data_IF_466627420700
#
_entry.id   IF_466627420700
#
_cell.length_a   1.000
_cell.length_b   1.000
_cell.length_c   1.000
_cell.angle_alpha   90.00
_cell.angle_beta   90.00
_cell.angle_gamma   90.00
#
_symmetry.space_group_name_H-M   'P 1'
#
loop_
_entity.id
_entity.type
_entity.pdbx_description
1 polymer ?
#
# COMPACT_ATOMS: atom_id res chain seq x y z
N UNK A 1 -10.13 12.37 -12.06
CA UNK A 1 -9.03 12.29 -11.25
C UNK A 1 -8.95 11.55 -9.76
N UNK A 2 -8.68 10.63 -9.14
CA UNK A 2 -8.70 10.52 -7.93
C UNK A 2 -7.61 9.65 -7.22
N UNK A 3 -7.53 8.97 -6.24
CA UNK A 3 -6.02 8.33 -5.96
C UNK A 3 -5.88 7.05 -6.23
N UNK A 4 -4.78 6.62 -6.88
CA UNK A 4 -3.99 5.90 -7.83
C UNK A 4 -3.21 5.33 -6.65
N UNK A 5 -3.16 4.29 -5.94
CA UNK A 5 -1.68 3.61 -4.77
C UNK A 5 -0.93 2.30 -5.98
N UNK A 6 0.20 2.32 -6.53
CA UNK A 6 0.79 1.43 -6.81
C UNK A 6 2.01 0.77 -6.11
N UNK A 7 2.12 -0.25 -5.98
CA UNK A 7 3.41 -0.92 -5.48
C UNK A 7 4.59 -1.11 -6.92
N UNK A 8 5.54 -0.74 -6.44
CA UNK A 8 6.97 -1.27 -7.59
C UNK A 8 7.95 -1.62 -7.00
N UNK A 9 8.75 -2.34 -7.77
CA UNK A 9 9.50 -2.89 -7.26
C UNK A 9 10.78 -2.98 -8.41
N UNK A 10 11.80 -3.17 -8.03
CA UNK A 10 13.17 -2.64 -8.29
C UNK A 10 14.50 -4.00 -8.19
N UNK A 11 15.54 -4.33 -8.86
CA UNK A 11 16.53 -4.57 -8.63
C UNK A 11 17.93 -3.79 -7.66
N UNK A 12 18.59 -4.31 -6.47
CA UNK A 12 19.12 -3.51 -5.87
C UNK A 12 20.32 -3.28 -6.47
N UNK A 13 20.83 -4.48 -7.55
CA UNK A 13 22.28 -4.26 -8.06
C UNK A 13 22.13 -3.96 -9.32
N UNK A 14 21.05 -3.30 -10.11
CA UNK A 14 20.73 -2.65 -11.29
C UNK A 14 21.30 -1.14 -10.90
N UNK A 15 22.98 -1.31 -11.31
CA UNK A 15 23.93 -0.35 -11.41
C UNK A 15 24.29 0.65 -12.49
N UNK A 16 23.38 -0.10 -13.71
CA UNK A 16 23.72 0.21 -15.24
C UNK A 16 22.43 1.46 -15.26
N UNK A 17 22.65 2.88 -15.58
CA UNK A 17 22.06 3.47 -16.19
C UNK A 17 21.26 3.22 -17.74
N UNK A 18 20.05 2.23 -17.36
CA UNK A 18 19.23 2.31 -18.94
C UNK A 18 17.69 2.59 -18.38
N UNK A 19 17.18 3.81 -18.26
CA UNK A 19 15.71 3.92 -17.93
C UNK A 19 15.00 2.76 -16.76
N UNK A 20 15.43 2.62 -15.34
CA UNK A 20 14.32 1.95 -14.59
C UNK A 20 12.85 2.04 -14.70
N UNK A 21 12.38 0.82 -15.35
CA UNK A 21 11.11 0.40 -15.61
C UNK A 21 10.99 -0.16 -14.75
N UNK A 22 10.29 0.51 -12.99
CA UNK A 22 10.31 -0.39 -12.02
C UNK A 22 8.70 -1.10 -11.98
N UNK A 23 8.83 -2.21 -12.07
CA UNK A 23 7.79 -3.34 -12.18
C UNK A 23 6.50 -2.92 -11.29
N UNK A 24 5.54 -3.05 -11.92
CA UNK A 24 4.32 -2.84 -10.75
C UNK A 24 4.05 -4.14 -10.25
N UNK A 25 3.93 -4.21 -9.14
CA UNK A 25 3.78 -5.58 -8.31
C UNK A 25 2.58 -5.77 -7.36
N UNK A 26 1.92 -4.12 -7.58
CA UNK A 26 0.20 -4.02 -6.72
C UNK A 26 -0.18 -2.70 -7.10
N UNK A 27 -1.37 -2.50 -7.33
CA UNK A 27 -2.42 -1.24 -7.32
C UNK A 27 -3.76 -1.61 -7.09
N UNK A 28 -3.98 -0.43 -6.74
CA UNK A 28 -4.92 -0.43 -5.68
C UNK A 28 -5.78 1.55 -5.85
N UNK A 29 -6.77 1.14 -6.22
CA UNK A 29 -7.79 2.48 -6.56
C UNK A 29 -8.48 2.81 -5.20
N UNK A 30 -8.55 4.46 -5.07
CA UNK A 30 -9.10 4.75 -4.20
C UNK A 30 -9.54 4.23 -2.90
N UNK A 31 -8.35 2.94 -2.26
CA UNK A 31 -8.19 2.65 -0.92
C UNK A 31 -7.62 3.66 -0.32
N UNK A 32 -8.27 4.95 0.08
CA UNK A 32 -8.01 5.85 1.09
C UNK A 32 -7.35 5.26 2.88
N UNK A 33 -7.97 3.90 2.98
CA UNK A 33 -7.63 3.58 4.09
C UNK A 33 -6.10 3.10 4.04
N UNK A 34 -5.69 2.21 3.48
CA UNK A 34 -3.98 2.20 2.90
C UNK A 34 -3.26 3.48 2.45
N UNK A 35 -3.93 4.27 1.96
CA UNK A 35 -3.09 5.50 1.85
C UNK A 35 -2.71 5.65 3.50
N UNK A 36 -3.65 6.18 4.00
CA UNK A 36 -4.18 6.99 5.25
C UNK A 36 -2.83 5.77 6.59
N UNK A 37 -3.19 4.89 6.37
CA UNK A 37 -1.86 3.86 6.63
C UNK A 37 -0.87 3.66 6.68
N UNK A 38 -0.09 4.14 5.79
CA UNK A 38 1.16 4.28 5.34
C UNK A 38 1.80 5.30 5.66
N UNK A 39 0.80 6.72 5.56
CA UNK A 39 1.23 7.83 6.02
C UNK A 39 1.85 7.81 7.16
N UNK A 40 0.75 7.13 8.18
CA UNK A 40 0.55 7.60 9.60
C UNK A 40 2.03 6.24 10.01
N UNK A 41 1.70 4.96 9.57
CA UNK A 41 3.17 4.35 9.71
C UNK A 41 4.61 4.27 9.63
N UNK A 42 4.47 5.05 8.12
CA UNK A 42 5.98 4.66 7.87
C UNK A 42 6.49 6.48 6.95
N UNK A 43 5.16 7.30 7.07
CA UNK A 43 6.40 8.90 6.63
C UNK A 43 5.22 10.14 5.89
N UNK A 44 5.25 10.50 6.12
CA UNK A 44 4.26 12.13 5.25
C UNK A 44 4.49 11.56 3.13
N UNK A 45 3.77 11.24 2.68
CA UNK A 45 3.19 11.06 1.21
C UNK A 45 3.36 12.49 0.63
N UNK A 46 4.12 12.15 0.33
CA UNK A 46 4.51 13.59 -1.27
C UNK A 46 3.50 12.94 -2.45
N UNK A 47 2.93 13.72 -3.77
CA UNK A 47 2.52 13.33 -4.58
C UNK A 47 3.03 13.24 -5.77
N UNK A 48 3.17 12.45 -6.21
CA UNK A 48 4.16 11.64 -7.25
C UNK A 48 5.33 10.88 -7.04
N UNK A 49 5.51 10.83 -5.44
CA UNK A 49 6.98 10.41 -4.97
C UNK A 49 7.02 8.82 -4.37
N UNK A 50 8.37 8.32 -4.45
CA UNK A 50 8.47 7.04 -4.06
C UNK A 50 8.72 6.96 -2.84
N UNK A 51 8.13 6.20 -1.90
CA UNK A 51 8.95 5.82 -0.80
C UNK A 51 8.89 3.91 -0.63
N UNK A 52 10.19 3.46 0.36
CA UNK A 52 10.87 2.60 0.16
C UNK A 52 10.12 1.71 1.26
N UNK A 53 9.48 0.84 1.27
CA UNK A 53 8.56 -0.34 2.31
C UNK A 53 9.65 -1.49 2.35
N UNK A 54 9.75 -1.71 3.45
CA UNK A 54 10.25 -2.85 3.87
C UNK A 54 9.65 -4.05 4.30
N UNK A 55 10.44 -5.34 4.35
CA UNK A 55 9.15 -6.57 4.77
C UNK A 55 8.70 -6.50 5.88
N UNK A 56 9.26 -5.52 7.01
CA UNK A 56 8.47 -5.27 8.53
C UNK A 56 7.67 -4.51 8.37
N UNK A 57 7.49 -3.53 7.56
CA UNK A 57 5.96 -2.65 7.06
C UNK A 57 5.18 -3.45 6.66
N UNK A 58 5.44 -4.43 5.71
CA UNK A 58 3.88 -5.44 5.14
C UNK A 58 4.02 -6.27 6.24
N UNK A 59 4.33 -6.98 6.60
CA UNK A 59 4.36 -7.79 8.32
C UNK A 59 3.36 -7.21 9.39
N UNK A 60 3.62 -5.47 9.76
CA UNK A 60 2.99 -4.85 10.43
C UNK A 60 1.66 -4.85 9.88
N UNK A 61 1.58 -4.22 8.56
CA UNK A 61 0.07 -4.53 7.83
C UNK A 61 -0.86 -5.56 7.66
N UNK A 62 0.02 -6.94 7.46
CA UNK A 62 -0.56 -8.08 7.53
C UNK A 62 -1.62 -8.27 8.81
N UNK A 63 -0.61 -7.97 10.04
CA UNK A 63 -1.30 -8.32 11.57
C UNK A 63 -2.30 -7.09 11.54
N UNK A 64 -2.73 -6.22 11.08
CA UNK A 64 -3.04 -5.57 11.52
C UNK A 64 -4.77 -5.74 10.83
N UNK A 65 -4.34 -5.78 9.43
CA UNK A 65 -5.67 -6.24 8.42
C UNK A 65 -6.16 -7.64 8.76
N UNK A 66 -5.62 -8.81 9.57
CA UNK A 66 -6.03 -9.68 9.93
C UNK A 66 -6.58 -9.72 11.32
N UNK A 67 -6.40 -8.97 12.04
CA UNK A 67 -7.11 -8.46 13.53
C UNK A 67 -8.12 -7.47 13.45
N UNK A 68 -8.47 -7.32 12.10
CA UNK A 68 -9.42 -6.15 11.96
C UNK A 68 -11.14 -6.87 11.80
N UNK A 69 -12.01 -5.77 12.74
CA UNK A 69 -13.16 -6.19 13.14
C UNK A 69 -13.94 -4.84 12.62
N UNK A 70 -15.67 -5.17 12.43
CA UNK A 70 -16.43 -3.97 12.19
C UNK A 70 -15.99 -3.11 13.71
N UNK A 71 -15.78 -3.35 14.77
CA UNK A 71 -15.69 -2.91 16.28
C UNK A 71 -14.99 -1.75 15.84
N UNK A 72 -13.35 -2.46 15.61
CA UNK A 72 -11.77 -1.89 15.33
C UNK A 72 -11.54 -0.85 14.25
N UNK A 73 -12.39 -1.14 13.19
CA UNK A 73 -11.59 -1.08 12.00
C UNK A 73 -11.59 0.57 11.30
N UNK A 74 -12.63 1.72 12.25
CA UNK A 74 -12.09 3.04 12.69
C UNK A 74 -10.77 3.73 13.71
N UNK A 75 -10.18 2.73 13.97
CA UNK A 75 -9.06 2.63 14.80
C UNK A 75 -8.29 2.64 14.32
N UNK A 76 -8.10 1.17 13.62
CA UNK A 76 -7.10 0.30 13.15
C UNK A 76 -6.48 0.60 11.83
N UNK A 77 -7.34 0.64 11.29
CA UNK A 77 -7.58 1.06 9.27
C UNK A 77 -8.27 2.15 9.00
N UNK A 78 -8.68 3.27 9.41
CA UNK A 78 -9.45 4.32 9.20
C UNK A 78 -9.51 4.60 7.79
N UNK A 79 -10.71 5.08 7.60
CA UNK A 79 -11.05 5.96 5.91
C UNK A 79 -10.25 7.25 6.04
N UNK A 80 -10.04 7.56 5.32
CA UNK A 80 -9.57 9.57 5.12
C UNK A 80 -10.84 10.29 4.12
N UNK A 81 -11.20 11.38 4.61
CA UNK A 81 -11.37 12.42 3.65
C UNK A 81 -10.75 13.05 2.70
N UNK A 82 -11.35 13.21 1.50
CA UNK A 82 -10.38 13.95 0.63
C UNK A 82 -10.85 14.18 -0.72
N UNK A 83 -10.76 15.01 -1.38
CA UNK A 83 -11.89 15.21 -3.05
C UNK A 83 -11.59 14.36 -3.92
N UNK A 84 -9.68 13.89 -3.57
CA UNK A 84 -9.35 12.45 -4.40
C UNK A 84 -9.73 11.06 -3.76
N UNK A 85 -10.14 10.91 -2.51
CA UNK A 85 -9.96 9.88 -1.86
C UNK A 85 -11.24 8.72 -1.55
N UNK A 86 -12.32 9.44 -2.51
CA UNK A 86 -13.38 8.49 -2.56
C UNK A 86 -13.82 8.59 -1.09
N UNK A 87 -14.94 7.10 -0.79
CA UNK A 87 -16.11 7.02 0.05
C UNK A 87 -14.95 6.90 1.24
N UNK A 88 -15.64 7.34 2.43
CA UNK A 88 -15.55 7.29 3.94
C UNK A 88 -16.11 6.10 4.57
N UNK A 89 -17.22 5.90 3.67
CA UNK A 89 -18.14 4.79 4.48
C UNK A 89 -17.62 3.64 4.87
N UNK A 90 -17.79 2.64 5.86
CA UNK A 90 -17.16 0.98 6.37
C UNK A 90 -17.77 0.24 5.65
N UNK A 91 -18.57 0.16 4.25
CA UNK A 91 -18.94 -0.41 3.94
C UNK A 91 -18.70 -1.90 3.07
N UNK A 92 -19.29 -2.54 2.44
CA UNK A 92 -19.02 -3.79 1.87
C UNK A 92 -17.65 -3.54 0.73
N UNK A 93 -17.45 -2.21 0.57
CA UNK A 93 -17.04 -1.97 -0.73
C UNK A 93 -15.53 -1.79 0.26
N UNK A 94 -15.37 -1.26 1.39
CA UNK A 94 -14.33 -1.06 2.39
C UNK A 94 -13.74 -2.20 2.68
N UNK A 95 -14.75 -3.13 3.29
CA UNK A 95 -14.39 -4.60 3.31
C UNK A 95 -13.67 -6.04 1.82
N UNK A 96 -14.22 -5.04 0.83
CA UNK A 96 -13.60 -5.93 -0.25
C UNK A 96 -12.39 -5.35 -0.41
N UNK A 97 -11.83 -4.08 -0.36
CA UNK A 97 -10.99 -3.54 -0.43
C UNK A 97 -9.75 -4.43 0.53
N UNK A 98 -9.98 -3.95 1.99
CA UNK A 98 -9.19 -4.65 2.73
C UNK A 98 -9.31 -6.29 3.02
N UNK A 99 -10.03 -7.18 2.08
CA UNK A 99 -9.50 -8.29 1.80
C UNK A 99 -8.86 -8.47 0.79
N UNK A 100 -8.97 -7.70 -0.65
CA UNK A 100 -7.87 -7.71 -1.64
C UNK A 100 -6.51 -7.23 -1.39
N UNK A 101 -6.23 -6.24 0.19
CA UNK A 101 -4.49 -6.04 0.54
C UNK A 101 -4.01 -7.01 0.81
N UNK A 102 -5.18 -7.82 1.67
CA UNK A 102 -4.64 -9.05 2.57
C UNK A 102 -3.90 -9.91 1.81
N UNK A 103 -5.43 -10.16 0.87
CA UNK A 103 -4.72 -11.53 -0.39
C UNK A 103 -3.18 -10.87 -0.87
N UNK A 104 -2.90 -9.34 -1.24
CA UNK A 104 -1.87 -8.98 -1.85
C UNK A 104 -0.87 -9.18 -1.10
N UNK A 105 -0.65 -8.53 -0.11
CA UNK A 105 0.71 -8.69 1.19
C UNK A 105 0.86 -9.75 1.24
N UNK A 106 -0.22 -10.56 1.48
CA UNK A 106 0.22 -12.07 1.63
C UNK A 106 0.96 -12.96 0.86
N UNK A 107 1.07 -12.32 -0.49
CA UNK A 107 1.23 -13.23 -1.66
C UNK A 107 2.69 -12.23 -1.69
N UNK A 108 3.18 -11.16 -1.58
CA UNK A 108 4.43 -10.88 -2.01
C UNK A 108 5.37 -10.99 -0.57
N UNK A 109 4.39 -10.81 0.97
CA UNK A 109 5.33 -11.63 1.47
C UNK A 109 6.35 -13.22 1.64
N UNK A 110 5.59 -14.15 0.62
CA UNK A 110 5.72 -15.07 0.52
C UNK A 110 6.66 -15.54 -0.86
N UNK A 111 6.27 -14.43 -2.14
CA UNK A 111 7.26 -15.12 -3.29
C UNK A 111 8.08 -13.63 -3.37
N UNK A 112 8.05 -12.31 -3.20
CA UNK A 112 9.25 -11.32 -2.72
C UNK A 112 10.40 -10.69 -2.63
N UNK A 113 11.44 -11.42 -3.16
CA UNK A 113 12.49 -10.89 -2.61
C UNK A 113 13.41 -9.70 -2.56
N UNK A 114 13.04 -9.81 -0.83
CA UNK A 114 13.30 -8.77 0.10
C UNK A 114 14.72 -8.48 -0.33
N UNK A 115 15.45 -9.48 -0.34
CA UNK A 115 17.26 -9.26 0.02
C UNK A 115 17.86 -8.95 -1.33
N UNK A 116 17.38 -9.20 -2.37
CA UNK A 116 18.02 -8.62 -4.03
C UNK A 116 16.73 -7.48 -4.16
N UNK A 117 15.99 -7.23 -4.39
CA UNK A 117 15.06 -6.49 -4.26
C UNK A 117 14.71 -5.40 -3.72
N UNK A 118 14.12 -3.75 -3.82
CA UNK A 118 13.56 -3.22 -3.23
C UNK A 118 11.83 -3.30 -3.80
N UNK A 119 11.29 -2.78 -2.85
CA UNK A 119 9.47 -2.41 -2.61
C UNK A 119 9.45 -1.15 -2.42
N UNK A 120 8.70 -0.10 -3.23
CA UNK A 120 8.35 0.90 -2.89
C UNK A 120 6.43 1.54 -3.36
N UNK A 121 6.29 2.49 -2.27
CA UNK A 121 5.09 2.54 -2.59
C UNK A 121 5.14 4.32 -2.98
N UNK A 122 4.53 4.39 -4.19
CA UNK A 122 4.23 5.41 -4.84
C UNK A 122 2.44 5.64 -5.25
N UNK A 123 1.98 6.73 -5.25
CA UNK A 123 0.29 7.43 -5.48
C UNK A 123 0.55 8.45 -5.97
N UNK A 124 -0.65 8.88 -6.73
CA UNK A 124 -1.10 9.66 -7.32
C UNK A 124 -2.61 10.43 -6.97
N UNK A 125 -2.44 11.85 -6.54
CA UNK A 125 -4.40 12.19 -6.16
C UNK A 125 -4.21 13.62 -6.81
#
# INVERSE_FOLDING_TARGET
>A
MGLDIHFLADDKNDIQNDVNEKTEVGYFRKVNSLFDWIETKVQPIDNCTTILISKDVLMELALVLDNLTPDNCRELFPTREGFFFGSTEYDKYYWFDVETIKNWVKGILSSFDFENQNLYFWAWW
#
